data_IF_706909222457
#
_entry.id   IF_706909222457
#
_cell.length_a   1.000
_cell.length_b   1.000
_cell.length_c   1.000
_cell.angle_alpha   90.00
_cell.angle_beta   90.00
_cell.angle_gamma   90.00
#
_symmetry.space_group_name_H-M   'P 1'
#
loop_
_entity.id
_entity.type
_entity.pdbx_description
1 polymer ?
#
# COMPACT_ATOMS: atom_id res chain seq x y z
N UNK A 1 -31.52 -5.96 0.88
CA UNK A 1 -30.10 -6.41 1.41
C UNK A 1 -29.24 -4.90 0.84
N UNK A 2 -29.22 -4.14 1.71
CA UNK A 2 -27.87 -3.08 1.72
C UNK A 2 -26.36 -3.50 1.52
N UNK A 3 -26.58 -3.42 0.48
CA UNK A 3 -24.68 -3.58 -0.25
C UNK A 3 -23.64 -2.53 0.51
N UNK A 4 -23.77 -3.04 1.90
CA UNK A 4 -22.70 -2.82 2.47
C UNK A 4 -21.22 -2.96 2.09
N UNK A 5 -20.48 -1.81 1.51
CA UNK A 5 -19.28 -2.24 0.78
C UNK A 5 -18.31 -2.36 2.06
N UNK A 6 -17.07 -3.02 2.02
CA UNK A 6 -16.09 -3.45 3.16
C UNK A 6 -15.72 -2.35 3.79
N UNK A 7 -15.45 -2.54 5.59
CA UNK A 7 -14.63 -1.28 5.98
C UNK A 7 -13.06 -1.34 5.26
N UNK A 8 -12.74 -0.46 4.97
CA UNK A 8 -11.53 -0.21 4.45
C UNK A 8 -10.37 0.53 5.60
N UNK A 9 -9.33 -0.30 6.12
CA UNK A 9 -8.41 0.38 6.73
C UNK A 9 -7.10 0.10 6.48
N UNK A 10 -6.63 1.32 6.16
CA UNK A 10 -4.88 1.04 6.03
C UNK A 10 -4.42 1.91 6.86
N UNK A 11 -2.88 0.90 7.00
CA UNK A 11 -1.91 0.73 7.86
C UNK A 11 -0.51 1.68 6.86
N UNK A 12 -0.53 2.87 7.71
CA UNK A 12 0.55 3.46 7.09
C UNK A 12 1.54 3.84 8.00
N UNK A 13 2.86 4.66 7.74
CA UNK A 13 3.99 5.06 8.89
C UNK A 13 4.53 6.21 7.81
N UNK A 14 5.12 6.93 8.52
CA UNK A 14 6.44 8.00 8.01
C UNK A 14 7.55 7.34 7.87
N UNK A 15 7.83 6.18 8.24
CA UNK A 15 9.41 5.26 7.93
C UNK A 15 9.15 3.88 7.81
N UNK A 16 10.41 3.32 7.36
CA UNK A 16 10.21 1.44 7.10
C UNK A 16 10.35 1.23 8.86
N UNK A 17 9.66 0.26 9.16
CA UNK A 17 10.52 -0.54 10.38
C UNK A 17 9.72 -0.32 11.14
N UNK A 18 8.68 0.66 11.55
CA UNK A 18 7.69 0.92 12.53
C UNK A 18 6.53 0.07 13.00
N UNK A 19 6.88 -1.14 12.06
CA UNK A 19 5.85 -2.60 12.20
C UNK A 19 4.30 -1.97 11.62
N UNK A 20 4.35 -1.81 10.71
CA UNK A 20 3.44 -1.60 10.03
C UNK A 20 2.62 -2.99 9.79
N UNK A 21 3.31 -3.71 8.81
CA UNK A 21 2.77 -5.26 8.78
C UNK A 21 2.84 -6.29 9.62
N UNK A 22 4.02 -6.06 10.97
CA UNK A 22 3.38 -7.23 12.36
C UNK A 22 1.91 -6.30 12.37
N UNK A 23 1.93 -5.17 12.34
CA UNK A 23 0.06 -4.70 13.07
C UNK A 23 -0.84 -5.54 11.92
N UNK A 24 -0.53 -4.89 10.52
CA UNK A 24 -1.46 -5.52 9.66
C UNK A 24 -1.71 -7.00 9.41
N UNK A 25 -0.96 -7.76 9.55
CA UNK A 25 -1.06 -9.42 9.73
C UNK A 25 -1.73 -9.63 10.99
N UNK A 26 -1.38 -9.00 12.41
CA UNK A 26 -1.59 -9.78 13.58
C UNK A 26 -3.08 -9.08 13.23
N UNK A 27 -3.60 -8.18 12.89
CA UNK A 27 -5.37 -7.39 13.11
C UNK A 27 -5.89 -8.46 11.79
N UNK A 28 -5.12 -8.72 10.70
CA UNK A 28 -6.01 -9.57 10.04
C UNK A 28 -6.64 -10.92 10.06
N UNK A 29 -5.19 -11.62 10.87
CA UNK A 29 -5.77 -12.52 11.67
C UNK A 29 -6.45 -12.67 12.62
N UNK A 30 -6.08 -12.15 13.79
CA UNK A 30 -7.68 -11.52 14.56
C UNK A 30 -9.05 -11.61 13.81
N UNK A 31 -8.98 -11.01 12.91
CA UNK A 31 -10.14 -10.83 11.94
C UNK A 31 -10.85 -11.68 12.26
N UNK A 32 -10.34 -12.71 10.99
CA UNK A 32 -10.40 -13.68 10.21
C UNK A 32 -11.04 -14.89 11.27
N UNK A 33 -10.32 -14.80 12.79
CA UNK A 33 -10.77 -15.53 13.60
C UNK A 33 -12.91 -15.98 13.60
N UNK A 34 -13.47 -15.20 13.12
CA UNK A 34 -14.62 -14.58 13.71
C UNK A 34 -15.03 -14.09 12.13
N UNK A 35 -14.47 -13.53 11.23
CA UNK A 35 -15.40 -12.48 9.54
C UNK A 35 -14.36 -12.82 8.89
N UNK A 36 -14.86 -12.75 7.65
CA UNK A 36 -14.45 -12.84 6.30
C UNK A 36 -13.64 -11.74 5.91
N UNK A 37 -12.06 -11.60 5.80
CA UNK A 37 -11.54 -10.52 5.78
C UNK A 37 -9.85 -10.48 4.79
N UNK A 38 -9.92 -9.13 3.82
CA UNK A 38 -8.85 -9.06 2.77
C UNK A 38 -7.69 -8.72 3.48
N UNK A 39 -6.67 -8.76 3.87
CA UNK A 39 -5.57 -8.58 3.51
C UNK A 39 -4.52 -8.04 2.40
N UNK A 40 -4.23 -6.96 2.01
CA UNK A 40 -3.58 -6.62 0.76
C UNK A 40 -2.31 -6.03 1.13
N UNK A 41 -1.19 -6.42 0.65
CA UNK A 41 0.35 -6.36 0.79
C UNK A 41 0.45 -5.15 -0.37
N UNK A 42 0.28 -3.68 0.05
CA UNK A 42 0.30 -2.75 -1.24
C UNK A 42 2.09 -2.09 -1.02
N UNK A 43 2.52 -2.85 -0.05
CA UNK A 43 4.27 -2.77 -0.50
C UNK A 43 5.11 -3.72 -1.52
N UNK A 44 4.45 -3.05 -2.62
CA UNK A 44 4.42 -3.68 -3.95
C UNK A 44 6.32 -3.49 -3.92
N UNK A 45 7.39 -2.74 -4.22
CA UNK A 45 8.77 -3.03 -3.96
C UNK A 45 9.08 -4.29 -3.19
N UNK A 46 8.69 -4.28 -1.76
CA UNK A 46 9.15 -5.24 -0.53
C UNK A 46 7.83 -5.97 0.28
N UNK A 47 7.25 -7.00 -0.38
CA UNK A 47 5.89 -7.20 0.11
C UNK A 47 6.93 -8.71 0.86
N UNK A 48 6.23 -8.10 2.32
CA UNK A 48 6.53 -9.46 2.97
C UNK A 48 5.36 -9.87 4.17
N UNK A 49 4.47 -9.45 3.98
CA UNK A 49 3.08 -10.05 4.71
C UNK A 49 3.01 -11.51 4.62
N UNK A 50 3.21 -12.12 3.65
CA UNK A 50 3.32 -13.42 3.11
C UNK A 50 3.97 -14.25 3.72
N UNK A 51 4.68 -13.62 4.47
CA UNK A 51 5.93 -14.55 5.47
C UNK A 51 5.50 -14.82 6.61
N UNK A 52 3.80 -14.56 6.96
CA UNK A 52 2.95 -14.72 7.96
C UNK A 52 1.65 -15.71 7.70
N UNK A 53 1.53 -15.94 6.32
CA UNK A 53 0.50 -16.59 5.85
C UNK A 53 0.78 -17.63 4.85
N UNK A 54 0.28 -19.23 4.92
CA UNK A 54 0.54 -20.42 4.52
C UNK A 54 -0.88 -20.67 3.68
N UNK A 55 -0.98 -20.34 2.55
CA UNK A 55 -2.29 -20.28 2.23
C UNK A 55 -2.11 -21.12 0.66
N UNK A 56 -3.22 -21.36 0.16
CA UNK A 56 -3.55 -21.71 -0.86
C UNK A 56 -3.68 -20.72 -2.04
N UNK A 57 -3.10 -20.59 -2.78
CA UNK A 57 -2.55 -19.69 -4.25
C UNK A 57 -4.20 -19.86 -5.07
N UNK A 58 -4.85 -18.81 -5.09
CA UNK A 58 -6.26 -18.94 -5.97
C UNK A 58 -6.35 -18.37 -6.95
N UNK A 59 -5.34 -17.24 -7.13
CA UNK A 59 -5.19 -16.64 -8.06
C UNK A 59 -4.05 -16.36 -8.41
N UNK A 60 -3.22 -15.79 -9.96
CA UNK A 60 -1.70 -14.98 -10.48
C UNK A 60 -2.33 -14.59 -11.66
N UNK A 61 -1.58 -13.47 -11.46
CA UNK A 61 -1.64 -12.90 -12.73
C UNK A 61 -0.62 -11.93 -13.24
N UNK A 62 0.24 -11.87 -14.28
CA UNK A 62 0.66 -10.92 -14.50
C UNK A 62 0.38 -9.72 -14.92
N UNK A 63 1.10 -8.34 -14.65
CA UNK A 63 0.51 -7.17 -14.81
C UNK A 63 1.48 -6.36 -15.83
N UNK A 64 1.10 -5.93 -16.45
CA UNK A 64 1.37 -4.92 -17.51
C UNK A 64 1.29 -3.60 -17.30
N UNK A 65 2.26 -2.70 -18.46
CA UNK A 65 1.74 -1.35 -18.89
C UNK A 65 2.40 -1.28 -20.71
N UNK A 66 1.65 -0.34 -20.73
CA UNK A 66 2.06 -0.64 -22.35
C UNK A 66 2.62 0.61 -22.46
N UNK A 67 4.18 0.68 -23.46
CA UNK A 67 5.21 0.92 -23.85
C UNK A 67 5.42 1.25 -25.40
N UNK A 68 5.62 2.31 -25.84
CA UNK A 68 5.71 2.90 -27.58
C UNK A 68 6.93 1.35 -27.82
N UNK A 69 7.23 1.12 -28.85
CA UNK A 69 8.02 0.53 -30.20
C UNK A 69 8.47 0.93 -30.98
N UNK A 70 10.07 1.75 -31.30
CA UNK A 70 9.43 2.13 -32.24
C UNK A 70 9.95 1.40 -33.75
N UNK A 71 9.43 1.72 -34.74
CA UNK A 71 9.64 0.91 -36.15
C UNK A 71 9.75 1.98 -36.76
N UNK A 72 11.34 1.91 -37.08
CA UNK A 72 12.52 2.60 -38.26
C UNK A 72 11.78 2.41 -39.32
N UNK A 73 10.90 1.44 -39.62
CA UNK A 73 10.73 1.06 -41.30
C UNK A 73 9.93 2.05 -41.50
N UNK A 74 8.69 2.72 -40.62
CA UNK A 74 7.86 3.53 -40.79
C UNK A 74 8.54 4.91 -40.40
N UNK A 75 9.15 5.33 -39.30
CA UNK A 75 9.77 6.71 -38.66
C UNK A 75 10.39 7.96 -40.02
N UNK A 76 9.96 8.75 -39.72
CA UNK A 76 9.95 10.43 -40.75
C UNK A 76 10.79 10.97 -39.97
N UNK A 77 11.45 10.93 -38.32
CA UNK A 77 12.31 11.27 -37.79
C UNK A 77 11.57 12.89 -37.42
N UNK A 78 10.37 12.65 -37.49
CA UNK A 78 9.76 14.37 -37.86
C UNK A 78 9.97 15.14 -36.13
N UNK A 79 10.37 14.39 -35.17
CA UNK A 79 10.70 14.68 -33.86
C UNK A 79 9.23 15.06 -32.94
N UNK A 80 8.17 14.73 -33.61
CA UNK A 80 7.41 14.85 -32.24
C UNK A 80 6.93 14.33 -30.83
N UNK A 81 7.14 12.63 -30.79
CA UNK A 81 7.43 12.43 -30.17
C UNK A 81 8.33 12.54 -28.87
N UNK A 82 9.19 12.80 -28.93
CA UNK A 82 10.45 13.58 -27.91
C UNK A 82 10.04 14.62 -27.36
N UNK A 83 9.32 15.41 -28.47
CA UNK A 83 8.53 16.97 -27.52
C UNK A 83 7.55 17.29 -26.88
N UNK A 84 6.36 15.68 -27.57
CA UNK A 84 5.67 15.60 -26.30
C UNK A 84 5.54 14.84 -25.62
N UNK A 85 6.94 14.06 -25.08
CA UNK A 85 7.08 13.21 -23.75
C UNK A 85 7.47 14.22 -22.16
N UNK A 86 6.64 14.40 -21.66
CA UNK A 86 6.76 15.71 -20.62
C UNK A 86 7.82 14.74 -19.42
N UNK A 87 7.82 12.86 -19.88
CA UNK A 87 8.51 12.24 -19.22
C UNK A 87 10.35 11.88 -19.39
N UNK A 88 10.49 12.30 -20.51
CA UNK A 88 11.84 11.60 -21.56
C UNK A 88 11.82 10.98 -21.79
N UNK A 89 10.92 9.83 -21.84
CA UNK A 89 10.69 8.35 -21.98
C UNK A 89 11.24 8.00 -23.40
N UNK A 90 10.97 9.10 -24.26
CA UNK A 90 10.89 9.21 -25.83
C UNK A 90 11.75 10.31 -26.07
N UNK A 91 13.30 9.81 -26.64
CA UNK A 91 13.89 10.79 -27.37
C UNK A 91 14.78 10.43 -28.12
N UNK A 92 15.14 11.12 -29.39
CA UNK A 92 15.60 11.54 -30.47
C UNK A 92 17.09 11.70 -30.73
N UNK A 93 18.23 10.37 -30.33
CA UNK A 93 19.46 10.85 -30.79
C UNK A 93 19.86 10.42 -32.46
N UNK A 94 20.51 11.70 -33.09
CA UNK A 94 21.05 11.08 -34.75
C UNK A 94 19.59 10.82 -35.41
N UNK A 95 19.74 9.46 -36.28
CA UNK A 95 18.33 8.86 -36.98
C UNK A 95 17.68 8.28 -35.79
N UNK A 96 18.08 8.09 -34.74
CA UNK A 96 17.26 7.05 -34.18
C UNK A 96 16.60 7.79 -32.83
N UNK A 97 15.23 7.16 -32.42
CA UNK A 97 14.37 7.12 -31.96
C UNK A 97 14.65 5.88 -30.61
N UNK A 98 15.27 6.48 -29.09
CA UNK A 98 15.18 5.82 -28.41
C UNK A 98 14.13 5.83 -27.00
N UNK A 99 13.50 4.71 -26.53
CA UNK A 99 12.33 4.38 -25.57
C UNK A 99 12.92 4.44 -23.82
N UNK A 100 12.87 4.93 -23.35
CA UNK A 100 12.81 4.23 -21.65
C UNK A 100 11.53 3.96 -21.18
N UNK A 101 11.74 2.78 -21.42
CA UNK A 101 10.42 1.77 -20.46
C UNK A 101 10.36 2.49 -19.34
N UNK A 102 11.25 2.32 -18.32
CA UNK A 102 11.27 2.87 -16.91
C UNK A 102 10.64 3.66 -16.90
N UNK A 103 10.58 5.13 -17.48
CA UNK A 103 10.24 6.21 -18.01
C UNK A 103 8.83 6.23 -18.41
N UNK A 104 8.35 5.68 -18.86
CA UNK A 104 7.24 5.54 -19.97
C UNK A 104 6.21 5.40 -18.43
N UNK A 105 4.79 6.62 -19.07
CA UNK A 105 4.13 6.43 -18.28
C UNK A 105 2.24 6.20 -18.66
N UNK A 106 2.83 5.70 -19.72
CA UNK A 106 2.01 4.52 -20.85
C UNK A 106 0.70 5.65 -21.17
N UNK A 107 0.57 6.79 -21.21
CA UNK A 107 -0.02 8.04 -21.69
C UNK A 107 -0.35 7.93 -23.54
N UNK A 108 0.26 7.39 -23.98
CA UNK A 108 -0.12 6.84 -25.66
C UNK A 108 0.03 7.69 -26.58
N UNK A 109 0.91 9.16 -25.61
CA UNK A 109 0.46 10.73 -26.93
C UNK A 109 1.35 10.56 -27.95
N UNK A 110 3.15 9.80 -27.79
CA UNK A 110 3.73 9.65 -28.73
C UNK A 110 3.23 8.55 -30.04
N UNK A 111 2.69 7.30 -29.54
CA UNK A 111 1.78 6.57 -30.25
C UNK A 111 0.56 7.42 -31.25
N UNK A 112 -0.02 7.77 -30.85
CA UNK A 112 -1.66 8.28 -30.94
C UNK A 112 -1.31 9.51 -31.70
N UNK A 113 -0.47 10.27 -31.67
CA UNK A 113 -0.10 11.74 -32.27
C UNK A 113 1.30 11.41 -33.63
N UNK A 114 1.83 10.66 -33.86
CA UNK A 114 2.37 10.18 -34.59
C UNK A 114 2.45 9.87 -36.04
N UNK A 115 2.33 10.61 -36.77
CA UNK A 115 1.80 10.77 -38.40
C UNK A 115 1.78 9.85 -39.13
N UNK A 116 2.61 8.41 -38.69
CA UNK A 116 3.27 7.66 -40.13
C UNK A 116 2.91 6.40 -39.00
N UNK A 117 2.76 6.52 -37.57
CA UNK A 117 2.54 5.14 -36.76
C UNK A 117 3.33 4.53 -36.56
N UNK A 118 4.44 5.25 -36.14
CA UNK A 118 5.91 4.46 -36.48
C UNK A 118 6.45 4.22 -34.75
N UNK A 119 5.02 4.10 -33.70
CA UNK A 119 5.56 4.13 -32.02
C UNK A 119 4.40 3.13 -31.50
N UNK A 120 3.90 1.85 -32.31
CA UNK A 120 2.72 1.14 -31.93
C UNK A 120 3.26 0.74 -30.43
N UNK A 121 2.32 0.36 -29.83
CA UNK A 121 2.14 0.39 -28.20
C UNK A 121 2.18 -1.16 -27.77
N UNK A 122 3.31 -1.52 -26.91
CA UNK A 122 3.30 -3.14 -26.64
C UNK A 122 3.33 -3.56 -25.15
N UNK A 123 2.77 -4.39 -24.85
CA UNK A 123 3.20 -4.95 -23.12
C UNK A 123 4.37 -4.99 -22.89
N UNK A 124 4.93 -4.12 -21.74
CA UNK A 124 5.56 -4.81 -20.96
C UNK A 124 5.57 -4.99 -19.56
N UNK A 125 5.30 -6.18 -18.91
CA UNK A 125 5.66 -6.53 -17.57
C UNK A 125 5.95 -5.57 -16.47
N UNK A 126 5.17 -5.36 -15.61
CA UNK A 126 5.54 -4.57 -14.43
C UNK A 126 5.58 -5.25 -13.18
N UNK A 127 4.89 -5.72 -12.78
CA UNK A 127 4.94 -6.89 -11.67
C UNK A 127 3.78 -8.20 -12.15
N UNK A 128 3.42 -8.75 -10.94
CA UNK A 128 2.59 -9.80 -10.78
C UNK A 128 1.83 -9.40 -9.55
N UNK A 129 0.10 -9.81 -9.59
CA UNK A 129 -0.39 -10.06 -8.54
C UNK A 129 -0.59 -11.52 -7.86
N UNK A 130 -0.86 -11.55 -7.02
CA UNK A 130 -1.30 -13.23 -6.11
C UNK A 130 -2.56 -12.73 -5.10
N UNK A 131 -2.98 -13.76 -5.28
CA UNK A 131 -4.28 -14.49 -4.21
C UNK A 131 -4.56 -15.06 -3.31
N UNK A 132 -4.12 -15.32 -2.26
CA UNK A 132 -4.12 -16.93 -1.17
C UNK A 132 -5.16 -17.10 -0.43
N UNK A 133 -5.56 -17.96 -0.03
CA UNK A 133 -6.75 -18.13 0.88
C UNK A 133 -5.93 -18.82 2.09
N UNK A 134 -6.64 -18.41 3.46
CA UNK A 134 -5.97 -19.03 4.64
C UNK A 134 -7.47 -19.23 5.61
N UNK A 135 -8.08 -19.69 5.27
CA UNK A 135 -9.69 -19.89 6.08
C UNK A 135 -10.28 -19.36 5.81
N UNK A 136 -10.97 -18.08 6.57
CA UNK A 136 -11.41 -16.56 6.05
C UNK A 136 -11.15 -15.71 5.73
N UNK A 137 -9.48 -15.84 5.77
CA UNK A 137 -8.74 -14.92 5.53
C UNK A 137 -8.17 -15.02 3.99
N UNK A 138 -8.48 -13.85 3.03
CA UNK A 138 -7.89 -13.55 1.78
C UNK A 138 -6.61 -12.77 1.60
N UNK A 139 -5.72 -13.28 1.36
CA UNK A 139 -4.14 -12.52 0.91
C UNK A 139 -3.93 -11.90 -0.01
N UNK A 140 -4.27 -11.02 -0.52
CA UNK A 140 -3.59 -10.38 -1.88
C UNK A 140 -2.17 -9.67 -1.67
N UNK A 141 -1.49 -9.58 -2.56
CA UNK A 141 0.07 -9.31 -2.59
C UNK A 141 0.23 -9.15 -4.16
N UNK A 142 0.99 -7.82 -4.41
CA UNK A 142 1.57 -7.48 -5.50
C UNK A 142 2.98 -7.27 -5.48
N UNK A 143 3.93 -7.18 -6.45
CA UNK A 143 5.41 -7.42 -6.43
C UNK A 143 5.62 -6.95 -7.82
N UNK A 144 6.68 -5.73 -8.01
CA UNK A 144 6.97 -5.26 -8.79
C UNK A 144 8.19 -5.60 -9.59
N UNK A 145 8.36 -5.88 -10.96
CA UNK A 145 9.40 -6.35 -11.49
C UNK A 145 10.83 -5.72 -10.84
N UNK A 146 12.03 -6.43 -10.99
CA UNK A 146 13.43 -6.02 -10.49
C UNK A 146 13.64 -4.53 -11.72
N UNK A 147 13.97 -3.23 -11.29
CA UNK A 147 14.23 -2.33 -12.03
C UNK A 147 12.95 -1.84 -11.98
N UNK A 148 11.64 -1.93 -12.08
CA UNK A 148 10.57 -1.30 -11.92
C UNK A 148 10.31 0.13 -10.90
N UNK A 149 9.88 1.31 -11.74
CA UNK A 149 9.56 2.15 -10.18
C UNK A 149 8.76 2.76 -10.43
N UNK A 150 7.18 2.15 -11.42
CA UNK A 150 6.00 2.67 -10.73
C UNK A 150 5.21 2.31 -10.16
N UNK A 151 5.51 2.30 -8.66
CA UNK A 151 4.40 1.57 -7.59
C UNK A 151 2.85 1.61 -7.96
N UNK A 152 2.73 3.31 -7.80
CA UNK A 152 1.91 3.54 -7.83
C UNK A 152 0.80 3.02 -8.92
N UNK A 153 1.04 2.87 -10.28
CA UNK A 153 0.35 2.12 -11.11
C UNK A 153 -0.30 0.63 -10.52
N UNK A 154 0.99 -0.43 -9.90
CA UNK A 154 0.69 -1.49 -9.81
C UNK A 154 -0.40 -1.84 -8.37
N UNK A 155 -0.16 -0.70 -7.30
CA UNK A 155 -1.24 -0.31 -6.43
C UNK A 155 -2.63 -0.21 -6.60
N UNK A 156 -2.82 0.66 -7.41
CA UNK A 156 -4.06 0.77 -8.08
C UNK A 156 -4.59 -0.01 -8.91
N UNK A 157 -4.08 -0.98 -9.79
CA UNK A 157 -4.63 -2.53 -10.54
C UNK A 157 -5.17 -3.10 -9.28
N UNK A 158 -4.04 -3.56 -7.97
CA UNK A 158 -4.25 -4.50 -7.17
C UNK A 158 -5.50 -3.78 -5.98
N UNK A 159 -5.64 -2.81 -6.01
CA UNK A 159 -6.72 -2.00 -4.87
C UNK A 159 -7.68 -2.62 -5.88
N UNK A 160 -7.86 -2.49 -7.34
CA UNK A 160 -9.03 -2.69 -8.25
C UNK A 160 -9.53 -3.84 -8.00
N UNK A 161 -8.66 -4.75 -7.94
CA UNK A 161 -8.73 -6.34 -8.13
C UNK A 161 -9.48 -6.75 -7.00
N UNK A 162 -9.20 -5.89 -5.90
CA UNK A 162 -9.62 -6.15 -4.35
C UNK A 162 -10.77 -5.50 -4.61
N UNK A 163 -11.58 -4.81 -5.16
CA UNK A 163 -12.88 -4.05 -5.15
C UNK A 163 -13.69 -5.22 -5.81
N UNK A 164 -13.05 -5.51 -6.80
CA UNK A 164 -14.21 -6.12 -7.86
C UNK A 164 -13.96 -7.59 -7.69
N UNK A 165 -13.39 -8.55 -6.86
CA UNK A 165 -13.38 -9.48 -5.87
C UNK A 165 -13.67 -9.72 -4.82
N UNK A 166 -13.75 -8.66 -3.93
CA UNK A 166 -14.03 -8.76 -2.44
C UNK A 166 -15.02 -7.88 -1.40
N UNK A 167 -15.75 -7.32 -2.73
CA UNK A 167 -16.56 -6.38 -1.64
C UNK A 167 -18.14 -6.70 -1.22
N UNK A 168 -18.09 -7.78 -1.01
CA UNK A 168 -18.60 -8.84 0.16
C UNK A 168 -18.06 -8.95 1.18
N UNK A 169 -16.34 -9.20 1.68
CA UNK A 169 -15.79 -9.17 2.65
C UNK A 169 -16.45 -7.65 3.54
N UNK A 170 -16.43 -8.26 4.85
CA UNK A 170 -17.00 -6.90 6.14
C UNK A 170 -15.58 -6.48 6.24
N UNK A 171 -14.55 -6.35 6.34
CA UNK A 171 -13.42 -5.53 6.33
C UNK A 171 -12.22 -5.91 5.31
N UNK A 172 -11.74 -4.94 4.84
CA UNK A 172 -10.16 -5.04 3.54
C UNK A 172 -9.31 -3.69 4.19
N UNK A 173 -8.29 -4.67 4.77
CA UNK A 173 -7.03 -3.84 5.37
C UNK A 173 -5.73 -3.62 4.72
N UNK A 174 -5.23 -2.66 4.30
CA UNK A 174 -4.56 -2.07 3.23
C UNK A 174 -2.73 -1.99 4.03
N UNK A 175 -1.71 -3.05 4.03
CA UNK A 175 -0.52 -2.79 4.37
C UNK A 175 0.42 -1.48 3.36
N UNK A 176 0.42 -0.21 4.13
CA UNK A 176 0.81 0.53 3.24
C UNK A 176 2.85 0.13 2.63
N UNK A 177 2.97 0.79 1.82
CA UNK A 177 4.29 1.28 1.16
C UNK A 177 4.96 2.51 2.51
N UNK A 178 5.94 2.36 2.78
CA UNK A 178 6.45 3.24 4.05
C UNK A 178 6.62 4.66 3.49
N UNK A 179 6.80 5.67 4.33
CA UNK A 179 7.03 7.45 3.84
C UNK A 179 6.00 7.94 4.06
N UNK A 180 5.66 8.89 3.14
CA UNK A 180 4.84 9.96 2.42
C UNK A 180 4.36 10.12 1.30
N UNK A 181 4.82 9.24 0.44
CA UNK A 181 5.27 9.47 -1.26
C UNK A 181 3.79 9.17 -2.08
N UNK A 182 3.88 9.62 -2.77
CA UNK A 182 2.63 8.94 -4.00
C UNK A 182 2.38 7.71 -3.66
N UNK A 183 3.03 5.90 -3.92
CA UNK A 183 2.49 4.99 -3.18
C UNK A 183 1.96 4.93 -1.40
N UNK A 184 2.61 6.22 -0.89
CA UNK A 184 1.50 5.90 0.56
C UNK A 184 -0.11 6.44 -0.41
N UNK A 185 0.14 7.70 -0.84
CA UNK A 185 -0.98 8.61 -0.74
C UNK A 185 -1.95 7.14 -1.61
N UNK A 186 -1.70 6.87 -2.43
CA UNK A 186 -1.95 5.95 -3.61
C UNK A 186 -2.97 4.57 -2.48
N UNK A 187 -2.07 4.19 -1.56
CA UNK A 187 -2.51 3.31 -0.67
C UNK A 187 -4.02 3.59 -0.20
N UNK A 188 -3.35 4.46 0.90
CA UNK A 188 -4.16 5.42 1.93
C UNK A 188 -5.41 5.95 0.79
N UNK A 189 -6.04 5.92 0.16
CA UNK A 189 -6.66 7.30 -1.05
C UNK A 189 -8.39 7.24 -0.86
N UNK A 190 -8.29 5.33 -0.86
CA UNK A 190 -9.88 4.65 -0.79
C UNK A 190 -10.17 4.55 0.34
N UNK A 191 -9.18 4.51 1.52
CA UNK A 191 -9.47 3.76 2.89
C UNK A 191 -10.66 4.95 3.77
N UNK A 192 -11.29 4.34 4.65
CA UNK A 192 -12.42 4.77 5.44
C UNK A 192 -11.36 5.36 6.72
N UNK A 193 -10.94 4.78 7.35
CA UNK A 193 -9.82 5.06 8.16
C UNK A 193 -8.62 4.85 8.29
N UNK A 194 -7.42 5.48 8.44
CA UNK A 194 -6.17 5.25 8.42
C UNK A 194 -5.42 5.36 9.90
N UNK A 195 -4.23 4.29 10.06
CA UNK A 195 -4.23 3.63 11.37
C UNK A 195 -2.42 4.59 10.69
N UNK A 196 -2.21 5.13 11.74
CA UNK A 196 -0.54 6.11 11.76
C UNK A 196 0.23 5.04 12.66
N UNK A 197 1.18 3.76 12.11
CA UNK A 197 1.91 3.27 12.85
C UNK A 197 3.41 4.32 13.55
N UNK A 198 4.13 4.38 14.42
CA UNK A 198 5.20 4.78 15.27
C UNK A 198 5.78 4.45 15.84
N UNK A 199 6.79 4.83 16.47
CA UNK A 199 8.01 4.39 17.50
C UNK A 199 8.29 5.63 18.41
N UNK A 200 8.22 5.57 20.14
CA UNK A 200 8.46 6.33 20.91
C UNK A 200 9.85 7.02 20.96
N UNK A 201 10.02 7.26 19.66
CA UNK A 201 11.37 8.22 19.31
C UNK A 201 11.77 9.58 18.57
N UNK A 202 12.90 10.05 18.74
CA UNK A 202 12.55 11.67 18.21
C UNK A 202 12.39 11.45 16.83
N UNK A 203 12.98 10.31 15.73
CA UNK A 203 13.06 10.23 14.49
C UNK A 203 10.96 9.79 14.33
N UNK A 204 10.90 8.86 15.10
CA UNK A 204 9.67 8.21 15.01
C UNK A 204 8.63 9.48 15.03
N UNK A 205 8.84 10.64 16.04
CA UNK A 205 7.84 11.75 16.23
C UNK A 205 8.25 12.35 14.75
N UNK A 206 9.29 12.33 14.64
CA UNK A 206 8.78 13.47 13.13
C UNK A 206 8.43 12.82 11.95
N UNK A 207 9.01 11.72 11.72
CA UNK A 207 8.07 10.78 10.08
C UNK A 207 6.63 11.13 10.96
N UNK A 208 5.73 10.76 11.74
CA UNK A 208 4.40 10.66 12.48
C UNK A 208 4.47 11.78 12.01
N UNK A 209 4.81 13.53 12.09
CA UNK A 209 4.04 14.51 11.90
C UNK A 209 4.24 14.76 10.20
N UNK A 210 5.17 14.53 9.96
CA UNK A 210 4.99 14.23 8.38
C UNK A 210 3.91 13.49 7.41
N UNK A 211 3.70 12.34 8.23
CA UNK A 211 2.58 11.28 7.70
C UNK A 211 0.87 12.27 8.61
N UNK A 212 0.88 12.65 9.92
CA UNK A 212 -0.40 13.47 9.77
C UNK A 212 -0.61 14.59 9.38
N UNK A 213 0.55 15.55 8.47
CA UNK A 213 0.13 16.46 7.65
C UNK A 213 -0.50 15.79 6.43
N UNK A 214 0.09 14.55 6.20
CA UNK A 214 -0.44 14.09 4.56
C UNK A 214 -1.70 13.34 5.04
N UNK A 215 -2.00 13.12 5.61
CA UNK A 215 -3.42 12.08 6.26
C UNK A 215 -4.38 13.75 6.52
N UNK A 216 -4.21 14.72 6.80
CA UNK A 216 -4.53 15.51 6.87
C UNK A 216 -5.13 16.39 5.48
N UNK A 217 -4.02 16.47 4.95
CA UNK A 217 -4.07 17.36 3.18
C UNK A 217 -4.93 16.17 2.38
N UNK A 218 -4.93 14.93 2.81
CA UNK A 218 -5.85 13.94 2.13
C UNK A 218 -7.21 13.93 2.60
N UNK A 219 -7.44 14.64 3.76
CA UNK A 219 -8.26 14.79 4.40
C UNK A 219 -9.39 13.24 4.60
N UNK A 220 -8.30 12.25 5.37
CA UNK A 220 -8.34 11.08 6.02
C UNK A 220 -8.69 11.11 7.83
N UNK A 221 -9.25 10.21 7.98
CA UNK A 221 -9.53 9.98 9.41
C UNK A 221 -8.50 9.23 9.63
N UNK A 222 -8.31 9.18 10.59
CA UNK A 222 -7.06 8.54 11.64
C UNK A 222 -6.72 8.47 12.62
N UNK A 223 -6.16 7.67 13.43
CA UNK A 223 -5.29 7.40 14.88
C UNK A 223 -4.08 6.73 14.55
N UNK A 224 -3.54 6.80 15.81
CA UNK A 224 -2.33 6.77 15.66
C UNK A 224 -1.74 5.33 17.05
N UNK A 225 -1.04 4.65 16.68
CA UNK A 225 -0.42 3.09 17.41
C UNK A 225 0.83 3.47 17.54
N UNK A 226 1.35 3.88 19.16
CA UNK A 226 2.92 3.42 19.42
C UNK A 226 3.28 2.02 19.77
N UNK A 227 3.87 1.86 18.56
CA UNK A 227 4.88 0.46 18.54
C UNK A 227 5.88 0.75 19.44
N UNK A 228 6.56 -0.15 19.79
CA UNK A 228 7.63 -0.50 20.42
C UNK A 228 7.80 0.62 22.16
N UNK A 229 6.48 0.39 22.64
CA UNK A 229 6.56 1.61 23.85
C UNK A 229 7.26 1.19 24.67
N UNK A 230 7.75 1.97 25.59
CA UNK A 230 9.19 1.59 26.47
C UNK A 230 10.36 1.73 25.97
N UNK A 231 10.74 2.09 25.11
CA UNK A 231 11.88 1.93 24.14
C UNK A 231 12.62 3.84 24.23
N UNK A 232 11.59 4.97 24.43
CA UNK A 232 11.78 5.92 24.23
C UNK A 232 11.61 6.96 25.38
N UNK A 233 11.00 8.31 24.82
CA UNK A 233 10.31 8.71 26.04
C UNK A 233 8.26 8.88 25.69
N UNK A 234 7.63 9.95 26.03
CA UNK A 234 6.48 10.49 25.91
C UNK A 234 6.34 11.12 24.87
N UNK A 235 6.97 11.62 24.10
CA UNK A 235 6.98 13.19 23.25
C UNK A 235 5.70 12.50 22.04
N UNK A 236 6.00 11.49 21.74
CA UNK A 236 5.16 11.01 20.90
C UNK A 236 2.89 11.00 21.14
N UNK A 237 2.63 10.94 22.64
CA UNK A 237 1.64 10.65 23.23
C UNK A 237 1.51 12.34 24.02
N UNK A 238 2.58 13.20 23.85
CA UNK A 238 2.38 14.60 24.15
C UNK A 238 1.93 15.36 22.83
N UNK A 239 2.65 14.45 21.44
CA UNK A 239 1.91 15.26 20.54
C UNK A 239 0.70 14.62 20.44
N UNK A 240 0.49 13.54 20.03
CA UNK A 240 -0.95 13.13 19.56
C UNK A 240 -1.96 14.05 20.75
N UNK A 241 -1.82 14.20 22.05
CA UNK A 241 -2.64 14.63 22.75
C UNK A 241 -2.85 16.56 22.31
N UNK A 242 -1.57 17.19 22.17
CA UNK A 242 -1.38 18.16 22.25
C UNK A 242 -2.15 18.82 20.44
N UNK A 243 -2.55 17.71 19.30
CA UNK A 243 -3.06 17.93 18.12
C UNK A 243 -4.15 16.94 17.70
N UNK A 244 -4.69 16.93 19.13
CA UNK A 244 -6.03 16.12 18.97
C UNK A 244 -5.98 14.81 18.23
N UNK A 245 -4.77 14.05 18.47
CA UNK A 245 -4.62 12.77 17.17
C UNK A 245 -5.50 11.57 18.43
N UNK A 246 -6.27 11.03 18.14
CA UNK A 246 -6.39 9.30 18.42
C UNK A 246 -5.30 9.05 18.91
N UNK A 247 -4.93 8.07 20.22
CA UNK A 247 -4.30 7.34 20.43
C UNK A 247 -4.58 6.25 20.33
N UNK A 248 -4.79 5.22 19.67
CA UNK A 248 -5.35 3.92 19.56
C UNK A 248 -5.02 2.60 20.50
N UNK A 249 -3.59 2.35 20.33
CA UNK A 249 -3.04 1.51 21.29
C UNK A 249 -1.82 1.85 21.81
N UNK A 250 -1.00 1.10 22.06
CA UNK A 250 0.51 1.29 22.95
C UNK A 250 1.39 -0.20 22.90
N UNK A 251 1.44 -0.90 21.76
CA UNK A 251 2.00 -2.03 21.49
C UNK A 251 3.69 -2.18 22.26
N UNK A 252 3.84 -3.15 23.54
CA UNK A 252 5.04 -3.07 24.67
C UNK A 252 5.90 -3.29 23.27
N UNK A 253 7.48 -2.60 23.84
CA UNK A 253 8.29 -3.37 23.50
C UNK A 253 9.12 -4.98 23.88
N UNK A 254 9.07 -5.33 23.00
CA UNK A 254 9.61 -6.66 23.94
C UNK A 254 10.31 -7.67 22.93
N UNK A 255 11.78 -8.34 22.96
CA UNK A 255 12.17 -9.21 22.67
C UNK A 255 11.64 -10.38 21.53
N UNK A 256 10.28 -11.09 22.65
CA UNK A 256 9.60 -12.25 22.55
C UNK A 256 8.83 -12.33 21.07
N UNK A 257 8.37 -10.13 21.33
CA UNK A 257 7.56 -9.94 19.97
C UNK A 257 8.52 -9.93 18.70
N UNK A 258 9.74 -9.48 18.63
CA UNK A 258 10.28 -9.26 17.88
C UNK A 258 10.79 -10.64 17.40
N UNK A 259 11.27 -11.83 18.04
CA UNK A 259 11.90 -12.90 17.84
C UNK A 259 10.73 -13.58 17.18
N UNK A 260 9.21 -13.50 17.45
CA UNK A 260 8.20 -14.12 16.68
C UNK A 260 8.15 -13.57 15.34
N UNK A 261 7.99 -11.90 15.31
CA UNK A 261 8.31 -11.64 13.89
C UNK A 261 8.85 -12.49 12.90
N UNK A 262 10.25 -12.41 13.29
CA UNK A 262 11.24 -12.89 12.47
C UNK A 262 11.34 -14.28 12.37
N UNK A 263 10.34 -14.59 13.14
CA UNK A 263 10.21 -16.35 12.36
C UNK A 263 8.59 -16.86 11.87
N UNK A 264 8.31 -15.16 11.09
CA UNK A 264 6.83 -15.45 10.39
C UNK A 264 5.93 -15.84 11.55
N UNK A 265 5.72 -15.34 12.85
CA UNK A 265 4.51 -15.86 13.35
C UNK A 265 3.78 -14.39 14.29
N UNK A 266 2.62 -15.00 13.85
CA UNK A 266 1.69 -13.92 14.58
C UNK A 266 1.52 -13.55 16.34
N UNK A 267 2.06 -12.27 16.44
CA UNK A 267 2.26 -12.54 18.33
C UNK A 267 0.68 -12.52 19.42
N UNK A 268 -0.19 -11.81 18.44
CA UNK A 268 -1.14 -11.77 19.62
C UNK A 268 -1.47 -12.99 20.13
N UNK A 269 -1.43 -13.88 19.73
CA UNK A 269 -1.92 -15.42 20.16
C UNK A 269 -1.20 -15.84 21.26
N UNK A 270 0.23 -15.06 21.52
CA UNK A 270 0.79 -15.19 22.85
C UNK A 270 0.88 -14.43 23.40
N UNK A 271 0.60 -13.21 23.56
CA UNK A 271 0.18 -11.52 24.39
C UNK A 271 -1.20 -11.33 23.91
N UNK A 272 -2.10 -11.40 25.26
CA UNK A 272 -3.13 -11.27 25.44
C UNK A 272 -3.65 -9.50 25.25
N UNK A 273 -2.41 -8.40 25.66
CA UNK A 273 -2.28 -7.60 25.46
C UNK A 273 -2.03 -6.96 24.16
N UNK A 274 -1.60 -7.69 23.59
CA UNK A 274 -1.21 -7.20 22.01
C UNK A 274 -2.96 -7.75 21.61
N UNK A 275 -3.45 -8.61 21.76
CA UNK A 275 -4.80 -9.27 21.44
C UNK A 275 -6.22 -8.16 21.83
N UNK A 276 -5.84 -7.61 22.87
CA UNK A 276 -6.76 -6.65 23.57
C UNK A 276 -6.46 -5.57 22.87
N UNK A 277 -5.33 -4.87 22.07
CA UNK A 277 -5.03 -3.52 21.53
C UNK A 277 -5.50 -4.13 20.20
N UNK A 278 -5.39 -5.06 19.37
CA UNK A 278 -6.11 -5.10 18.42
C UNK A 278 -7.84 -5.43 18.09
N UNK A 279 -8.43 -5.42 19.61
CA UNK A 279 -9.69 -5.38 19.27
C UNK A 279 -10.44 -3.85 19.90
N UNK A 280 -9.60 -3.56 20.55
CA UNK A 280 -9.65 -1.97 21.11
C UNK A 280 -9.42 -0.79 19.33
N UNK A 281 -8.14 -1.23 18.51
CA UNK A 281 -8.36 -0.55 17.50
C UNK A 281 -9.57 -0.84 16.42
N UNK A 282 -9.99 -1.96 16.51
CA UNK A 282 -11.18 -1.95 15.39
C UNK A 282 -12.36 -2.04 16.38
N UNK A 283 -12.84 -1.79 17.12
CA UNK A 283 -13.60 -1.05 17.86
C UNK A 283 -13.95 0.16 17.34
N UNK A 284 -12.93 1.00 17.68
CA UNK A 284 -12.54 2.56 17.76
C UNK A 284 -12.64 2.74 15.72
N UNK A 285 -12.50 1.79 15.10
CA UNK A 285 -11.94 1.98 13.54
C UNK A 285 -13.61 1.74 13.06
N UNK A 286 -14.30 1.27 13.60
CA UNK A 286 -15.75 0.41 13.04
C UNK A 286 -16.69 1.57 13.70
N UNK A 287 -16.72 2.54 15.08
CA UNK A 287 -17.15 3.18 15.72
C UNK A 287 -17.09 4.47 14.71
N UNK A 288 -15.94 5.19 14.42
CA UNK A 288 -15.61 6.25 13.90
C UNK A 288 -16.22 6.05 12.83
N UNK A 289 -16.35 5.10 12.03
CA UNK A 289 -16.44 5.51 10.67
C UNK A 289 -18.32 5.27 10.32
N UNK A 290 -18.75 4.36 11.26
CA UNK A 290 -20.44 4.33 11.57
C UNK A 290 -20.75 5.34 12.09
N UNK A 291 -20.66 5.88 13.17
CA UNK A 291 -20.47 7.16 13.43
C UNK A 291 -20.61 8.36 12.67
N UNK A 292 -19.86 8.57 11.74
CA UNK A 292 -19.27 9.88 10.90
C UNK A 292 -20.78 9.43 9.99
N UNK A 293 -21.07 8.33 9.54
CA UNK A 293 -22.10 8.32 8.39
C UNK A 293 -23.74 8.72 8.67
N UNK A 294 -23.96 9.66 10.32
CA UNK A 294 -25.04 9.91 10.81
C UNK A 294 -25.55 11.59 10.57
#
# INVERSE_FOLDING_TARGET
MTDLKPLKIAIASGKGGTGKTTLSTNLAAFIAEQNEVVLVDLDVEEPNSGLFFKGELTHEEDIFKMIPQWDESKCTLCGICPKLCSYHAVIQLGPSIIVFPELCHSCYACSELCPVDALPMIPKKTGALRDFRVGKLHFVESRLEIGEEQAVQLISKTKKYVDDNYGKVSIAIFDSPPGTSCPVMEATRDADFVILVTEPTPFGLHDLSLAVETMRALQKPFGVVVNRYGIGNDEVIHYCREENIPLLAKIPNSRKIAELYSSGKLTYQDFPEVKQSLSDILDYCITTVKGGAA
#
